data_IF_332417697766
#
_entry.id   IF_332417697766
#
_cell.length_a   1.000
_cell.length_b   1.000
_cell.length_c   1.000
_cell.angle_alpha   90.00
_cell.angle_beta   90.00
_cell.angle_gamma   90.00
#
_symmetry.space_group_name_H-M   'P 1'
#
loop_
_entity.id
_entity.type
_entity.pdbx_description
1 polymer ?
#
# COMPACT_ATOMS: atom_id res chain seq x y z
N UNK A 1 8.28 4.63 15.00
CA UNK A 1 8.62 4.61 16.21
C UNK A 1 8.01 4.26 17.31
N UNK A 2 8.12 2.71 17.61
CA UNK A 2 7.31 2.16 18.91
C UNK A 2 6.26 3.49 19.92
N UNK A 3 5.22 3.12 20.12
CA UNK A 3 4.26 3.87 20.87
C UNK A 3 3.51 2.88 21.99
N UNK A 4 2.46 4.11 22.51
CA UNK A 4 1.85 3.63 23.79
C UNK A 4 0.65 3.08 23.10
N UNK A 5 -0.28 2.26 23.28
CA UNK A 5 -1.58 1.52 22.81
C UNK A 5 -3.00 2.65 22.95
N UNK A 6 -2.77 3.68 23.33
CA UNK A 6 -3.30 4.67 23.42
C UNK A 6 -2.83 6.26 23.86
N UNK A 7 -3.74 7.36 23.51
CA UNK A 7 -3.09 8.55 23.63
C UNK A 7 -2.89 9.04 25.21
N UNK A 8 -2.05 9.72 25.51
CA UNK A 8 -2.08 9.77 27.27
C UNK A 8 -2.72 11.14 27.61
N UNK A 9 -3.35 10.53 28.86
CA UNK A 9 -4.32 11.40 29.42
C UNK A 9 -5.93 10.55 28.83
N UNK A 10 -5.79 9.72 28.06
CA UNK A 10 -7.57 9.12 27.48
C UNK A 10 -7.24 7.91 28.22
N UNK A 11 -6.58 7.25 28.94
CA UNK A 11 -6.40 6.14 29.63
C UNK A 11 -6.26 6.25 31.32
N UNK A 12 -6.45 5.62 32.15
CA UNK A 12 -6.09 5.16 33.39
C UNK A 12 -5.79 4.03 33.59
N UNK A 13 -4.23 3.24 33.79
CA UNK A 13 -4.00 2.11 34.36
C UNK A 13 -5.07 1.50 35.47
N UNK A 14 -6.31 1.07 35.46
CA UNK A 14 -7.10 0.28 35.94
C UNK A 14 -6.55 -0.72 37.11
N UNK A 15 -6.06 -1.94 36.52
CA UNK A 15 -5.65 -2.93 37.20
C UNK A 15 -4.11 -3.51 36.35
N UNK A 16 -3.03 -4.03 36.76
CA UNK A 16 -1.69 -4.67 36.14
C UNK A 16 -1.45 -5.82 36.32
N UNK A 17 -0.38 -6.51 35.68
CA UNK A 17 -0.28 -7.87 35.38
C UNK A 17 0.08 -8.51 36.65
N UNK A 18 -0.23 -9.92 36.29
CA UNK A 18 0.40 -10.94 37.80
C UNK A 18 -0.93 -11.66 38.28
N UNK A 19 -1.05 -12.25 39.14
CA UNK A 19 -1.93 -13.06 39.76
C UNK A 19 -3.10 -12.34 40.52
N UNK A 20 -4.30 -12.11 40.01
CA UNK A 20 -5.34 -11.89 40.67
C UNK A 20 -6.31 -13.10 41.60
N UNK A 21 -6.89 -13.23 42.15
CA UNK A 21 -7.56 -14.17 42.99
C UNK A 21 -7.40 -15.46 42.70
N UNK A 22 -6.38 -15.85 42.41
CA UNK A 22 -5.62 -17.24 42.19
C UNK A 22 -5.17 -17.45 41.10
N UNK A 23 -6.19 -16.22 39.77
CA UNK A 23 -6.16 -16.45 37.91
C UNK A 23 -4.99 -15.65 37.90
N UNK A 24 -3.87 -15.98 36.84
CA UNK A 24 -3.05 -15.13 36.12
C UNK A 24 -4.07 -13.95 35.05
N UNK A 25 -3.51 -12.59 35.60
CA UNK A 25 -4.01 -11.80 34.62
C UNK A 25 -2.97 -11.35 33.70
N UNK A 26 -2.69 -11.34 32.33
CA UNK A 26 -1.47 -11.73 31.51
C UNK A 26 -1.37 -10.49 30.53
N UNK A 27 -1.44 -9.02 31.11
CA UNK A 27 -1.46 -8.19 30.59
C UNK A 27 -1.98 -6.84 31.53
N UNK A 28 -1.97 -5.57 30.91
CA UNK A 28 -2.94 -4.21 32.07
C UNK A 28 -3.82 -3.86 31.46
N UNK A 29 -4.58 -3.98 32.28
CA UNK A 29 -5.72 -3.02 31.87
C UNK A 29 -6.13 -1.54 31.90
N UNK A 30 -6.44 -1.03 31.25
CA UNK A 30 -6.05 0.45 30.71
C UNK A 30 -7.83 1.06 30.52
N UNK A 31 -8.19 1.71 31.39
CA UNK A 31 -9.67 2.33 31.74
C UNK A 31 -9.66 3.36 30.76
N UNK A 32 -10.89 3.71 29.97
CA UNK A 32 -10.68 4.66 28.98
C UNK A 32 -12.40 4.35 28.32
N UNK A 33 -13.13 5.72 28.15
CA UNK A 33 -14.46 5.53 27.99
C UNK A 33 -14.99 4.97 26.76
N UNK A 34 -15.64 4.02 26.09
CA UNK A 34 -15.92 3.44 25.44
C UNK A 34 -15.60 4.02 24.11
N UNK A 35 -15.04 3.39 22.69
CA UNK A 35 -15.02 4.35 21.38
C UNK A 35 -13.32 4.96 21.54
N UNK A 36 -12.66 5.42 22.69
CA UNK A 36 -11.60 5.60 22.54
C UNK A 36 -10.25 4.92 21.89
N UNK A 37 -9.77 5.65 20.59
CA UNK A 37 -8.95 5.09 19.68
C UNK A 37 -7.95 4.19 20.47
N UNK A 38 -7.70 2.99 19.98
CA UNK A 38 -6.72 2.13 20.41
C UNK A 38 -5.25 1.80 19.18
N UNK A 39 -4.32 1.87 19.39
CA UNK A 39 -3.11 2.14 18.10
C UNK A 39 -2.41 0.78 18.17
N UNK A 40 -2.03 0.38 17.20
CA UNK A 40 -0.63 -0.02 17.34
C UNK A 40 0.63 0.37 17.84
N UNK A 41 1.25 -0.50 18.49
CA UNK A 41 2.35 -0.25 19.41
C UNK A 41 3.64 -0.58 18.65
N UNK A 42 3.64 -0.76 17.79
CA UNK A 42 4.98 -1.26 16.24
C UNK A 42 4.41 -1.96 15.73
N UNK A 43 5.46 -1.94 14.24
CA UNK A 43 5.11 -2.26 13.05
C UNK A 43 5.11 -3.81 13.33
N UNK A 44 4.30 -4.06 12.25
CA UNK A 44 3.58 -5.66 12.13
C UNK A 44 2.53 -6.04 11.71
N UNK A 45 2.28 -7.63 11.21
CA UNK A 45 0.94 -8.29 10.79
C UNK A 45 0.23 -8.50 11.81
N UNK A 46 -1.08 -8.29 11.57
CA UNK A 46 -2.38 -8.65 12.14
C UNK A 46 -2.42 -10.00 12.13
N UNK A 47 -2.29 -10.72 12.51
CA UNK A 47 -2.70 -12.15 12.76
C UNK A 47 -3.97 -12.31 13.48
N UNK A 48 -4.94 -11.54 14.17
CA UNK A 48 -6.30 -11.83 14.37
C UNK A 48 -7.06 -10.24 14.41
N UNK A 49 -8.05 -10.06 13.50
CA UNK A 49 -8.47 -8.71 13.87
C UNK A 49 -9.99 -8.89 13.29
N UNK A 50 -10.82 -7.71 13.12
CA UNK A 50 -12.37 -7.98 12.19
C UNK A 50 -12.51 -9.17 11.82
N UNK A 51 -12.45 -10.08 10.96
CA UNK A 51 -12.61 -11.27 10.75
C UNK A 51 -13.30 -12.16 11.60
N UNK A 52 -12.69 -11.97 12.76
CA UNK A 52 -13.25 -13.04 13.87
C UNK A 52 -14.74 -12.57 14.45
N UNK A 53 -15.81 -13.49 14.73
CA UNK A 53 -16.95 -13.29 14.84
C UNK A 53 -16.91 -12.27 16.47
N UNK A 54 -17.73 -11.45 16.67
CA UNK A 54 -17.74 -10.58 18.07
C UNK A 54 -18.18 -11.79 18.83
N UNK A 55 -17.61 -11.86 20.23
CA UNK A 55 -17.59 -13.13 21.46
C UNK A 55 -16.81 -14.46 20.76
N UNK A 56 -15.77 -14.47 19.97
CA UNK A 56 -15.27 -15.68 19.58
C UNK A 56 -14.12 -16.16 20.66
N UNK A 57 -14.06 -14.85 21.33
CA UNK A 57 -12.34 -15.21 22.12
C UNK A 57 -12.49 -15.21 23.40
N UNK A 58 -12.64 -16.05 24.05
CA UNK A 58 -12.93 -16.43 25.29
C UNK A 58 -12.10 -15.81 26.61
N UNK A 59 -12.72 -15.06 27.15
CA UNK A 59 -12.20 -14.13 28.34
C UNK A 59 -12.13 -12.51 27.37
N UNK A 60 -11.73 -12.14 26.16
CA UNK A 60 -11.29 -10.77 25.52
C UNK A 60 -12.85 -10.53 24.91
N UNK A 61 -13.79 -11.43 24.63
CA UNK A 61 -14.97 -10.63 24.00
C UNK A 61 -14.32 -11.01 22.61
N UNK A 62 -13.83 -9.38 22.13
CA UNK A 62 -13.01 -9.26 20.96
C UNK A 62 -11.91 -8.95 21.30
N UNK A 63 -11.14 -8.66 20.00
CA UNK A 63 -9.63 -8.21 20.54
C UNK A 63 -8.77 -8.24 18.65
N UNK A 64 -7.56 -7.64 18.85
CA UNK A 64 -6.81 -7.73 17.88
C UNK A 64 -5.40 -8.01 18.26
N UNK A 65 -4.68 -8.96 17.30
CA UNK A 65 -3.32 -9.82 17.96
C UNK A 65 -2.34 -9.62 16.50
N UNK A 66 -1.74 -8.54 17.04
CA UNK A 66 -0.56 -8.49 16.18
C UNK A 66 0.82 -9.15 16.09
N UNK A 67 1.59 -9.85 15.06
CA UNK A 67 3.11 -10.18 15.56
C UNK A 67 4.08 -8.99 15.02
N UNK A 68 4.75 -8.74 15.85
CA UNK A 68 5.43 -8.08 15.43
C UNK A 68 6.70 -8.28 15.52
N UNK A 69 6.92 -10.05 15.71
CA UNK A 69 8.64 -9.99 15.95
C UNK A 69 9.75 -9.72 14.87
N UNK A 70 9.23 -9.66 13.77
CA UNK A 70 9.94 -8.70 13.26
C UNK A 70 11.03 -7.64 13.37
N UNK A 71 10.11 -6.48 14.03
CA UNK A 71 10.54 -4.92 14.35
C UNK A 71 10.98 -5.49 15.65
N UNK A 72 10.15 -5.52 16.65
CA UNK A 72 10.65 -5.81 18.06
C UNK A 72 11.13 -6.78 19.05
N UNK A 73 10.68 -7.89 18.25
CA UNK A 73 10.41 -9.28 19.04
C UNK A 73 9.71 -9.84 20.06
N UNK A 74 8.52 -9.18 19.37
CA UNK A 74 7.24 -9.21 20.47
C UNK A 74 5.78 -9.36 19.79
N UNK A 75 4.91 -10.27 20.10
CA UNK A 75 3.32 -9.81 19.77
C UNK A 75 2.62 -9.03 20.80
N UNK A 76 1.49 -8.24 20.47
CA UNK A 76 0.83 -7.96 21.29
C UNK A 76 -0.54 -8.19 20.87
N UNK A 77 -1.87 -7.84 21.97
CA UNK A 77 -2.74 -8.52 21.92
C UNK A 77 -3.68 -7.42 22.67
N UNK A 78 -5.07 -6.61 21.90
CA UNK A 78 -5.67 -5.74 22.47
C UNK A 78 -7.31 -6.12 22.68
N UNK A 79 -7.37 -6.47 23.84
CA UNK A 79 -8.16 -6.95 24.26
C UNK A 79 -9.71 -5.89 24.59
N UNK A 80 -10.92 -6.80 24.94
CA UNK A 80 -12.11 -5.71 24.73
C UNK A 80 -12.47 -4.74 23.79
N UNK A 81 -12.01 -5.18 22.67
CA UNK A 81 -12.47 -4.62 22.03
C UNK A 81 -13.74 -3.93 21.19
N UNK A 82 -14.05 -2.75 20.64
CA UNK A 82 -15.41 -3.46 20.03
C UNK A 82 -15.62 -3.46 18.81
N UNK A 83 -15.98 -4.61 18.27
CA UNK A 83 -15.94 -5.66 17.39
C UNK A 83 -16.12 -4.71 16.53
N UNK A 84 -17.11 -3.93 16.10
CA UNK A 84 -17.95 -2.84 14.77
C UNK A 84 -16.56 -1.47 14.51
N UNK A 85 -16.00 -1.59 15.61
CA UNK A 85 -14.59 -0.55 15.46
C UNK A 85 -13.94 -1.15 15.44
N UNK A 86 -13.13 -2.51 15.18
CA UNK A 86 -11.82 -3.10 14.83
C UNK A 86 -11.58 -2.53 13.08
N UNK A 87 -10.56 -1.99 12.99
CA UNK A 87 -10.34 -1.53 11.95
C UNK A 87 -9.03 -2.27 10.38
N UNK A 88 -8.77 -3.46 11.08
CA UNK A 88 -8.04 -3.90 10.92
C UNK A 88 -8.82 -5.82 10.28
N UNK A 89 -7.67 -6.09 9.71
CA UNK A 89 -8.24 -7.62 9.58
C UNK A 89 -6.83 -8.54 9.33
N UNK A 90 -6.99 -10.04 9.79
CA UNK A 90 -5.76 -11.06 9.51
C UNK A 90 -4.97 -10.72 8.35
N UNK A 91 -3.69 -10.45 8.05
CA UNK A 91 -2.56 -10.20 6.86
C UNK A 91 -2.65 -8.97 6.91
N UNK A 92 -2.84 -7.83 6.94
CA UNK A 92 -2.94 -6.10 7.17
C UNK A 92 -1.56 -6.13 7.98
N UNK A 93 -0.46 -5.24 7.12
CA UNK A 93 0.23 -4.74 7.76
C UNK A 93 0.23 -3.38 8.60
N UNK A 94 0.32 -3.34 9.64
CA UNK A 94 0.51 -1.82 10.64
C UNK A 94 1.88 -1.31 11.08
N UNK A 95 1.36 -0.35 10.87
CA UNK A 95 2.67 1.19 11.52
C UNK A 95 2.91 1.28 12.64
N UNK A 96 3.80 1.26 13.93
CA UNK A 96 3.54 2.04 14.74
C UNK A 96 2.61 3.32 15.10
N UNK A 97 1.88 3.55 15.54
CA UNK A 97 0.97 4.56 15.92
C UNK A 97 -0.24 4.48 14.87
N UNK A 98 -0.46 3.39 13.95
CA UNK A 98 -1.32 3.29 13.13
C UNK A 98 -3.08 2.91 14.31
N UNK A 99 -4.13 4.03 14.08
CA UNK A 99 -5.49 3.38 14.70
C UNK A 99 -5.76 2.09 14.22
N UNK A 100 -5.89 1.15 15.21
CA UNK A 100 -6.31 -0.20 14.69
C UNK A 100 -7.77 -0.54 15.00
N UNK A 101 -8.67 0.53 16.34
CA UNK A 101 -10.07 0.07 17.03
C UNK A 101 -10.11 1.22 17.66
N UNK A 102 -11.17 0.31 18.24
CA UNK A 102 -11.63 1.32 19.61
C UNK A 102 -11.54 0.69 20.75
N UNK A 103 -11.57 1.28 21.92
CA UNK A 103 -12.21 0.30 23.28
C UNK A 103 -13.60 -0.03 23.38
N UNK A 104 -14.07 -1.45 24.11
CA UNK A 104 -15.22 -1.93 23.92
C UNK A 104 -15.44 -1.99 25.38
N UNK A 105 -16.24 -2.68 25.66
CA UNK A 105 -16.63 -3.34 26.91
C UNK A 105 -17.10 -4.61 26.64
N UNK A 106 -16.14 -5.73 25.73
CA UNK A 106 -17.00 -7.10 25.25
C UNK A 106 -16.24 -7.84 26.13
N UNK A 107 -16.79 -9.12 26.25
CA UNK A 107 -16.17 -9.83 26.88
C UNK A 107 -16.05 -10.09 28.37
N UNK A 108 -15.31 -10.71 29.19
CA UNK A 108 -15.43 -10.57 30.45
C UNK A 108 -14.77 -9.27 31.15
N UNK A 109 -15.91 -8.12 30.85
CA UNK A 109 -15.24 -6.99 30.90
C UNK A 109 -16.51 -6.31 32.32
N UNK A 110 -16.07 -5.48 33.31
CA UNK A 110 -17.20 -4.97 34.01
C UNK A 110 -17.04 -3.68 33.92
N UNK A 111 -16.44 -2.11 33.06
CA UNK A 111 -16.50 -1.54 32.32
C UNK A 111 -15.48 -1.46 30.98
N UNK A 112 -15.96 -0.10 30.57
CA UNK A 112 -14.97 0.22 29.17
C UNK A 112 -13.39 0.47 29.50
N UNK A 113 -12.92 -0.73 28.94
CA UNK A 113 -10.97 -0.59 29.14
C UNK A 113 -10.50 -1.02 27.78
N UNK A 114 -9.01 -1.07 27.56
CA UNK A 114 -8.40 -2.00 26.90
C UNK A 114 -7.65 -2.52 27.60
N UNK A 115 -7.89 -4.17 27.53
CA UNK A 115 -6.93 -5.29 27.93
C UNK A 115 -5.63 -5.56 27.06
N UNK A 116 -4.30 -4.85 27.40
CA UNK A 116 -3.26 -4.76 26.53
C UNK A 116 -2.43 -6.15 27.33
N UNK A 117 -2.09 -6.71 26.31
CA UNK A 117 -0.56 -8.09 26.58
C UNK A 117 0.59 -7.47 25.46
N UNK A 118 1.76 -8.04 26.01
CA UNK A 118 2.66 -8.09 25.65
C UNK A 118 3.60 -9.61 25.74
N UNK A 119 3.95 -10.34 24.50
CA UNK A 119 4.34 -11.45 24.50
C UNK A 119 6.15 -11.19 24.13
N UNK A 120 6.61 -12.51 24.30
CA UNK A 120 8.19 -12.77 24.11
C UNK A 120 7.99 -13.36 22.85
N UNK A 121 9.28 -13.52 22.09
CA UNK A 121 9.39 -14.65 21.16
C UNK A 121 8.79 -16.22 21.42
N UNK A 122 8.73 -16.80 20.59
CA UNK A 122 7.76 -16.42 19.13
C UNK A 122 6.71 -16.05 19.17
N UNK A 123 6.38 -15.61 19.72
CA UNK A 123 4.86 -15.02 20.07
C UNK A 123 3.90 -15.18 20.86
N UNK A 124 2.61 -14.94 20.81
CA UNK A 124 1.36 -15.45 21.63
C UNK A 124 1.50 -17.28 21.88
N UNK A 125 1.79 -17.71 20.56
CA UNK A 125 1.55 -19.04 20.43
C UNK A 125 2.83 -20.17 20.72
N UNK A 126 3.93 -19.35 21.72
CA UNK A 126 4.86 -20.04 22.17
C UNK A 126 5.78 -19.59 23.33
N UNK A 127 5.71 -18.33 22.96
CA UNK A 127 6.27 -17.32 24.13
C UNK A 127 5.73 -16.83 25.57
N UNK A 128 6.17 -16.31 25.95
CA UNK A 128 5.66 -16.02 27.79
C UNK A 128 5.54 -14.54 27.87
N UNK A 129 4.29 -14.10 28.21
CA UNK A 129 3.51 -13.10 28.75
C UNK A 129 4.37 -12.63 29.25
N UNK A 130 4.75 -11.10 29.31
CA UNK A 130 5.27 -10.11 30.22
C UNK A 130 4.56 -9.02 30.62
N UNK A 131 5.09 -8.38 31.45
CA UNK A 131 4.43 -7.29 31.90
C UNK A 131 4.51 -5.76 31.13
N UNK A 132 3.14 -5.51 30.32
CA UNK A 132 2.93 -4.40 29.60
C UNK A 132 3.58 -3.26 30.26
N UNK A 133 3.08 -3.24 31.05
CA UNK A 133 3.59 -1.53 32.16
C UNK A 133 4.80 -0.93 31.58
N UNK A 134 6.06 -1.72 31.43
CA UNK A 134 7.55 -1.44 31.01
C UNK A 134 7.10 -0.02 29.91
N UNK A 135 6.43 -1.38 29.12
CA UNK A 135 5.75 -0.37 27.44
C UNK A 135 5.16 0.66 27.47
N UNK A 136 3.83 0.37 27.82
CA UNK A 136 3.43 1.86 28.35
C UNK A 136 4.12 2.66 29.15
N UNK A 137 4.73 2.17 30.20
CA UNK A 137 5.60 3.46 30.44
C UNK A 137 6.40 4.46 29.72
N UNK A 138 7.43 3.33 28.67
CA UNK A 138 8.54 3.57 28.75
C UNK A 138 8.81 4.40 26.67
N UNK A 139 7.23 4.53 26.19
CA UNK A 139 7.24 4.44 24.56
C UNK A 139 6.61 5.90 24.68
N UNK A 140 6.54 6.84 23.77
CA UNK A 140 5.91 8.17 23.85
C UNK A 140 4.31 7.81 22.84
N UNK A 141 3.30 8.78 23.79
CA UNK A 141 1.82 8.54 23.03
C UNK A 141 1.67 8.65 21.48
N UNK A 142 1.16 7.78 20.77
CA UNK A 142 0.69 7.75 19.35
C UNK A 142 0.21 9.06 19.20
N UNK A 143 0.65 9.41 18.31
CA UNK A 143 0.23 11.19 17.76
C UNK A 143 1.16 11.83 17.94
N UNK A 144 2.46 12.00 18.03
CA UNK A 144 3.75 12.70 17.49
C UNK A 144 3.74 13.00 16.10
N UNK A 145 3.22 11.72 14.97
CA UNK A 145 2.79 11.85 13.91
C UNK A 145 2.64 10.33 13.72
N UNK A 146 1.44 9.73 13.17
CA UNK A 146 0.78 9.15 12.67
C UNK A 146 -0.91 9.02 12.41
N UNK A 147 -0.95 9.70 11.41
CA UNK A 147 -2.42 9.03 11.14
C UNK A 147 -2.60 7.97 10.09
N UNK A 148 -4.03 7.69 10.75
CA UNK A 148 -4.34 6.02 9.72
C UNK A 148 -3.95 5.30 8.20
N UNK A 149 -2.96 4.97 7.89
CA UNK A 149 -2.86 4.52 6.66
C UNK A 149 -3.94 3.21 6.51
N UNK A 150 -4.90 2.99 5.39
CA UNK A 150 -5.22 1.40 5.16
C UNK A 150 -4.85 1.05 3.85
N UNK A 151 -4.34 -0.53 4.26
CA UNK A 151 -3.43 -0.75 2.69
C UNK A 151 -4.28 -1.59 1.55
N UNK A 152 -5.64 -0.70 1.34
CA UNK A 152 -6.21 -0.51 -0.14
C UNK A 152 -5.60 0.79 -0.53
N UNK A 153 -5.22 1.62 -0.34
CA UNK A 153 -4.56 3.18 -0.99
C UNK A 153 -3.24 3.32 -0.20
N UNK A 154 -1.94 3.22 -0.54
CA UNK A 154 -0.82 4.12 -0.47
C UNK A 154 -1.17 5.09 -1.40
N UNK A 155 -1.68 6.15 -0.47
CA UNK A 155 -1.90 7.44 -1.59
C UNK A 155 -0.17 8.09 -1.80
N UNK A 156 0.32 7.48 -2.49
CA UNK A 156 1.83 8.01 -2.91
C UNK A 156 2.02 9.54 -3.63
N UNK A 157 2.87 10.32 -3.12
CA UNK A 157 3.12 11.72 -3.50
C UNK A 157 3.86 12.33 -4.63
N UNK A 158 3.67 13.02 -5.33
CA UNK A 158 4.75 13.28 -6.47
C UNK A 158 4.57 15.11 -6.59
N UNK A 159 5.18 15.44 -7.95
CA UNK A 159 5.52 16.45 -7.78
C UNK A 159 5.18 16.82 -9.72
N UNK A 160 4.62 17.79 -10.06
CA UNK A 160 5.20 18.26 -11.44
C UNK A 160 5.95 19.65 -11.70
N UNK A 161 7.41 19.41 -12.98
CA UNK A 161 8.19 20.74 -12.61
C UNK A 161 8.55 20.90 -14.18
N UNK A 162 9.06 22.14 -14.04
CA UNK A 162 9.45 22.84 -15.53
C UNK A 162 10.30 23.71 -14.86
N UNK A 163 10.92 24.27 -16.20
CA UNK A 163 11.96 25.47 -15.97
C UNK A 163 11.62 26.89 -14.89
N UNK A 164 10.45 26.91 -14.72
CA UNK A 164 10.14 27.23 -13.30
C UNK A 164 10.41 27.05 -12.33
N UNK A 165 10.91 25.97 -12.11
CA UNK A 165 11.66 24.81 -10.66
C UNK A 165 13.27 24.85 -11.11
N UNK A 166 13.85 26.07 -11.65
CA UNK A 166 15.21 25.63 -11.68
C UNK A 166 16.27 25.71 -10.49
N UNK A 167 17.02 24.37 -10.51
CA UNK A 167 18.07 24.30 -9.40
C UNK A 167 17.30 23.35 -8.31
N UNK A 168 15.95 22.96 -8.62
CA UNK A 168 14.79 22.15 -7.52
C UNK A 168 16.03 20.54 -7.04
N UNK A 169 15.82 20.36 -5.57
CA UNK A 169 16.36 19.70 -4.73
C UNK A 169 15.74 18.69 -4.82
N UNK A 170 15.52 17.75 -6.03
CA UNK A 170 14.99 16.36 -6.14
C UNK A 170 15.13 15.02 -4.85
N UNK A 171 16.39 15.03 -4.50
CA UNK A 171 17.23 14.47 -3.44
C UNK A 171 16.53 14.66 -2.25
N UNK A 172 16.33 16.12 -1.55
CA UNK A 172 15.50 16.58 -0.72
C UNK A 172 13.98 15.99 -0.70
N UNK A 173 13.29 16.77 -2.08
CA UNK A 173 12.36 16.39 -2.22
C UNK A 173 11.89 15.12 -1.68
N UNK A 174 12.93 13.78 -2.06
CA UNK A 174 12.69 12.33 -2.28
C UNK A 174 12.59 12.01 -0.71
N UNK A 175 13.82 12.76 0.10
CA UNK A 175 13.95 12.79 1.21
C UNK A 175 12.85 13.39 2.24
N UNK A 176 11.73 14.09 1.88
CA UNK A 176 10.58 14.78 2.52
C UNK A 176 9.58 13.58 1.82
N UNK A 177 9.87 12.72 1.11
CA UNK A 177 8.39 11.42 0.72
C UNK A 177 7.96 12.10 -0.27
N UNK A 178 8.47 12.48 -1.76
CA UNK A 178 8.12 12.83 -2.85
C UNK A 178 8.31 11.16 -3.34
N UNK A 179 7.51 10.89 -4.16
CA UNK A 179 7.82 9.20 -4.62
C UNK A 179 7.94 9.03 -6.42
N UNK A 180 7.70 10.33 -6.88
CA UNK A 180 7.49 10.49 -8.51
C UNK A 180 7.07 11.67 -8.78
N UNK A 181 7.67 12.36 -10.01
CA UNK A 181 8.00 13.52 -10.86
C UNK A 181 7.66 13.32 -12.01
N UNK A 182 7.01 13.98 -12.81
CA UNK A 182 6.57 14.25 -13.82
C UNK A 182 6.92 16.01 -14.28
N UNK A 183 8.01 16.07 -15.76
CA UNK A 183 8.83 16.50 -16.02
C UNK A 183 8.66 17.57 -17.48
N UNK A 184 8.38 18.52 -16.84
CA UNK A 184 7.73 19.15 -18.66
C UNK A 184 9.34 19.03 -19.49
N UNK A 185 8.84 18.70 -20.52
CA UNK A 185 10.05 18.35 -22.37
C UNK A 185 9.59 19.74 -22.48
N UNK A 186 8.53 20.37 -22.96
CA UNK A 186 8.52 21.59 -24.00
C UNK A 186 6.96 22.16 -23.86
N UNK A 187 6.71 23.34 -23.95
CA UNK A 187 5.21 23.95 -24.21
C UNK A 187 5.63 24.35 -25.59
N UNK A 188 4.70 23.91 -26.56
CA UNK A 188 4.53 23.49 -27.97
C UNK A 188 6.22 23.21 -28.29
N UNK A 189 6.91 24.66 -29.00
CA UNK A 189 7.69 24.11 -29.46
C UNK A 189 9.05 25.19 -28.81
N UNK A 190 8.78 25.97 -27.59
CA UNK A 190 9.72 26.03 -26.46
C UNK A 190 10.11 24.81 -25.35
N UNK A 191 11.39 24.99 -25.61
CA UNK A 191 13.02 23.72 -25.28
C UNK A 191 12.67 24.38 -23.94
N UNK A 192 12.05 22.96 -23.10
CA UNK A 192 11.94 23.07 -21.33
C UNK A 192 13.50 23.13 -20.79
N UNK A 193 14.38 24.07 -20.82
CA UNK A 193 15.99 24.24 -20.56
C UNK A 193 16.09 23.63 -19.16
N UNK A 194 15.76 22.96 -18.40
CA UNK A 194 15.55 22.47 -16.59
C UNK A 194 15.37 21.21 -17.25
N UNK A 195 14.58 20.65 -17.74
CA UNK A 195 14.16 18.84 -17.99
C UNK A 195 15.54 18.08 -17.84
N UNK A 196 16.64 18.33 -18.50
CA UNK A 196 18.14 17.86 -18.40
C UNK A 196 18.46 17.39 -17.05
N UNK A 197 18.09 18.60 -16.44
CA UNK A 197 19.17 18.20 -15.04
C UNK A 197 17.85 17.83 -14.06
N UNK A 198 16.42 17.98 -14.41
CA UNK A 198 15.46 17.29 -13.34
C UNK A 198 15.23 16.10 -13.61
N UNK A 199 15.59 15.32 -15.21
CA UNK A 199 15.22 14.00 -15.07
C UNK A 199 16.57 13.51 -14.81
N UNK A 200 18.21 13.90 -14.64
CA UNK A 200 19.06 13.17 -13.84
C UNK A 200 19.09 13.45 -12.27
N UNK A 201 18.83 14.57 -11.86
CA UNK A 201 18.13 14.58 -10.42
C UNK A 201 17.14 13.34 -10.21
N UNK A 202 16.30 13.45 -10.76
CA UNK A 202 15.11 12.72 -10.67
C UNK A 202 15.86 10.86 -10.53
N UNK A 203 16.45 10.48 -11.41
CA UNK A 203 16.98 9.13 -11.92
C UNK A 203 17.91 8.85 -10.71
N UNK A 204 18.80 9.80 -9.98
CA UNK A 204 19.68 10.02 -9.06
C UNK A 204 18.82 9.86 -8.07
N UNK A 205 17.78 10.26 -7.27
CA UNK A 205 17.06 10.12 -6.29
C UNK A 205 16.27 8.77 -5.98
N UNK A 206 16.28 8.40 -7.09
CA UNK A 206 15.17 7.24 -7.46
C UNK A 206 13.83 7.39 -6.96
N UNK A 207 13.69 8.28 -8.10
CA UNK A 207 12.11 8.73 -8.18
C UNK A 207 11.59 8.08 -9.41
N UNK A 208 10.33 7.58 -9.66
CA UNK A 208 9.66 7.09 -10.30
C UNK A 208 9.43 8.65 -11.37
N UNK A 209 9.89 8.61 -12.64
CA UNK A 209 10.12 9.53 -13.38
C UNK A 209 8.96 9.40 -14.97
N UNK A 210 8.05 10.43 -14.84
CA UNK A 210 7.45 10.76 -16.21
C UNK A 210 7.86 11.87 -17.01
N UNK A 211 7.01 12.02 -18.20
CA UNK A 211 7.37 13.38 -18.75
C UNK A 211 5.71 14.29 -18.86
N UNK A 212 6.22 15.52 -19.44
CA UNK A 212 4.69 16.09 -20.16
C UNK A 212 5.16 16.92 -21.00
N UNK A 213 4.00 17.49 -22.04
CA UNK A 213 4.27 18.40 -23.16
C UNK A 213 2.95 19.18 -22.88
N UNK A 214 2.80 20.56 -22.56
CA UNK A 214 2.10 21.32 -22.93
C UNK A 214 1.85 21.46 -23.94
N UNK A 215 0.70 21.10 -25.03
CA UNK A 215 0.29 20.97 -26.29
C UNK A 215 -0.19 22.38 -26.62
N UNK A 216 0.53 22.96 -27.67
CA UNK A 216 -0.19 24.12 -28.44
C UNK A 216 -0.82 23.33 -29.64
N UNK A 217 -2.05 24.34 -30.06
CA UNK A 217 -2.97 24.27 -30.73
C UNK A 217 -1.96 24.44 -32.02
N UNK A 218 -2.81 23.74 -33.60
CA UNK A 218 -1.33 24.71 -34.96
C UNK A 218 -1.84 26.06 -35.09
N UNK A 219 -3.62 26.43 -34.53
CA UNK A 219 -3.67 28.01 -34.91
C UNK A 219 -2.44 28.70 -33.92
N UNK A 220 -2.01 28.47 -33.29
CA UNK A 220 -0.92 29.18 -32.45
C UNK A 220 0.43 28.87 -32.72
N UNK A 221 0.36 28.80 -34.20
CA UNK A 221 1.60 28.99 -35.11
C UNK A 221 2.65 28.01 -35.42
N UNK A 222 2.21 26.62 -34.79
CA UNK A 222 3.33 25.37 -34.61
C UNK A 222 2.35 24.19 -35.05
N UNK A 223 2.93 23.15 -35.73
CA UNK A 223 2.13 22.01 -35.78
C UNK A 223 2.41 21.15 -35.16
N UNK A 224 1.42 19.95 -34.46
CA UNK A 224 1.81 18.44 -33.97
C UNK A 224 3.01 18.48 -34.14
N UNK A 225 3.43 17.95 -35.15
CA UNK A 225 4.69 17.26 -35.51
C UNK A 225 5.90 17.94 -35.73
N UNK A 226 5.89 19.37 -35.40
CA UNK A 226 6.75 20.34 -35.11
C UNK A 226 7.22 20.51 -33.72
N UNK A 227 6.51 20.34 -32.95
CA UNK A 227 6.24 20.32 -31.55
C UNK A 227 6.85 19.17 -30.97
N UNK A 228 6.77 17.92 -31.43
CA UNK A 228 6.69 16.42 -31.38
C UNK A 228 7.82 16.05 -31.87
N UNK A 229 9.21 17.06 -32.69
CA UNK A 229 10.21 17.26 -33.05
C UNK A 229 11.47 17.68 -32.15
N UNK A 230 10.51 18.68 -31.15
CA UNK A 230 11.38 19.44 -29.65
C UNK A 230 11.55 18.12 -28.73
N UNK A 231 10.38 16.85 -28.98
CA UNK A 231 10.01 15.67 -27.74
C UNK A 231 11.19 14.74 -28.19
N UNK A 232 11.44 14.65 -29.88
CA UNK A 232 12.43 13.53 -30.10
C UNK A 232 13.76 14.82 -29.37
N UNK A 233 14.40 15.66 -29.70
CA UNK A 233 15.39 16.54 -29.37
C UNK A 233 15.66 16.09 -27.95
N UNK A 234 14.72 16.70 -27.17
CA UNK A 234 14.69 16.66 -25.67
C UNK A 234 15.28 15.09 -25.41
N UNK A 235 14.24 14.41 -25.86
CA UNK A 235 14.36 12.53 -25.29
C UNK A 235 15.89 12.24 -25.93
N UNK A 236 16.25 12.43 -26.84
CA UNK A 236 17.59 12.10 -27.26
C UNK A 236 17.67 10.14 -27.22
N UNK A 237 16.47 9.97 -28.23
CA UNK A 237 16.37 8.40 -28.39
C UNK A 237 15.56 7.55 -27.05
N UNK A 238 15.08 8.38 -26.02
CA UNK A 238 14.60 7.35 -25.08
C UNK A 238 13.18 7.23 -25.68
N UNK A 239 12.88 6.22 -24.85
CA UNK A 239 11.61 5.30 -25.34
C UNK A 239 10.61 4.69 -24.36
N UNK A 240 11.50 4.73 -23.09
CA UNK A 240 11.07 4.40 -21.55
C UNK A 240 10.46 5.43 -20.95
N UNK A 241 10.44 6.35 -21.06
CA UNK A 241 9.97 7.75 -20.08
C UNK A 241 8.22 7.96 -21.21
N UNK A 242 7.14 7.29 -20.12
CA UNK A 242 6.11 8.27 -20.81
C UNK A 242 5.52 9.48 -20.63
N UNK A 243 4.89 9.72 -22.07
CA UNK A 243 4.61 11.28 -22.09
C UNK A 243 3.09 11.30 -22.03
N UNK A 244 2.93 12.68 -20.84
CA UNK A 244 1.76 12.97 -21.06
C UNK A 244 1.41 14.32 -21.68
N UNK A 245 -0.22 14.36 -22.64
CA UNK A 245 -0.43 15.34 -23.14
C UNK A 245 -1.14 16.59 -22.25
N UNK A 246 -0.27 17.63 -22.16
CA UNK A 246 -0.92 18.14 -21.14
C UNK A 246 -1.76 19.53 -21.90
N UNK A 247 -3.35 19.64 -21.77
CA UNK A 247 -4.22 20.12 -22.40
C UNK A 247 -5.33 21.41 -21.80
N UNK A 248 -4.34 22.33 -22.03
CA UNK A 248 -5.16 23.69 -21.25
C UNK A 248 -4.62 24.99 -21.80
N UNK A 249 -4.04 24.90 -23.41
CA UNK A 249 -3.84 26.24 -23.86
C UNK A 249 -5.09 27.14 -24.27
N UNK A 250 -4.39 28.47 -23.25
CA UNK A 250 -5.37 29.52 -23.24
C UNK A 250 -4.77 30.70 -23.84
N UNK A 251 -4.50 30.81 -25.13
CA UNK A 251 -3.67 31.57 -25.48
C UNK A 251 -4.88 33.16 -25.51
N UNK A 252 -4.09 34.15 -25.11
CA UNK A 252 -4.84 35.47 -24.68
C UNK A 252 -5.89 35.13 -23.77
N UNK A 253 -6.06 34.37 -22.92
CA UNK A 253 -7.71 33.64 -22.32
C UNK A 253 -8.45 33.15 -22.99
N UNK A 254 -8.15 32.52 -24.62
CA UNK A 254 -9.19 32.03 -25.23
C UNK A 254 -8.21 30.36 -25.40
N UNK A 255 -9.45 28.92 -24.86
CA UNK A 255 -9.05 28.05 -25.37
C UNK A 255 -8.98 27.58 -26.99
N UNK A 256 -8.00 26.92 -27.25
CA UNK A 256 -7.51 26.91 -28.67
C UNK A 256 -7.35 25.10 -29.24
N UNK A 257 -7.49 24.66 -28.30
CA UNK A 257 -7.54 22.54 -28.44
C UNK A 257 -8.27 22.37 -28.53
N UNK A 258 -8.56 21.29 -29.46
CA UNK A 258 -10.20 20.31 -29.40
C UNK A 258 -9.75 19.51 -29.28
N UNK A 259 -10.46 18.32 -29.16
CA UNK A 259 -10.80 16.82 -28.49
C UNK A 259 -10.14 16.00 -29.87
N UNK A 260 -9.53 16.66 -31.13
CA UNK A 260 -9.02 15.76 -32.38
C UNK A 260 -7.47 16.49 -32.42
N UNK A 261 -7.17 17.55 -31.87
CA UNK A 261 -5.86 17.83 -31.83
C UNK A 261 -4.91 17.23 -30.75
N UNK A 262 -6.05 16.58 -29.39
CA UNK A 262 -5.54 15.59 -28.50
C UNK A 262 -5.28 14.38 -28.87
N UNK A 263 -6.38 13.57 -29.99
CA UNK A 263 -6.25 12.69 -30.25
C UNK A 263 -4.75 12.55 -31.47
N UNK A 264 -4.87 13.39 -32.22
CA UNK A 264 -3.85 13.86 -33.62
C UNK A 264 -2.14 13.98 -32.64
N UNK A 265 -2.20 14.69 -31.41
CA UNK A 265 -1.13 14.52 -30.60
C UNK A 265 -0.84 13.03 -30.28
N UNK A 266 -1.34 12.36 -29.60
CA UNK A 266 -1.27 10.55 -29.26
C UNK A 266 -0.82 10.44 -30.09
N UNK A 267 -1.74 10.22 -31.18
CA UNK A 267 -1.27 9.62 -32.87
C UNK A 267 0.31 9.50 -33.40
N UNK A 268 0.43 11.35 -33.52
CA UNK A 268 1.73 11.65 -33.75
C UNK A 268 2.93 11.14 -32.33
N UNK A 269 3.08 11.21 -31.58
CA UNK A 269 3.79 10.57 -30.88
C UNK A 269 3.96 9.24 -30.72
N UNK A 270 3.01 8.20 -30.57
CA UNK A 270 2.82 7.12 -31.33
C UNK A 270 3.46 6.22 -32.44
N UNK A 271 3.36 7.16 -33.38
CA UNK A 271 3.92 6.76 -34.67
C UNK A 271 5.58 6.96 -34.44
N UNK A 272 5.80 7.85 -33.75
CA UNK A 272 7.51 7.96 -33.72
C UNK A 272 7.88 6.97 -32.07
N UNK A 273 6.85 6.07 -31.53
CA UNK A 273 7.38 5.05 -30.76
C UNK A 273 7.44 5.71 -29.58
N UNK A 274 6.49 6.91 -28.75
CA UNK A 274 6.90 7.08 -27.47
C UNK A 274 5.10 6.67 -27.13
N UNK A 275 5.11 6.03 -25.42
CA UNK A 275 3.98 6.12 -24.74
C UNK A 275 3.70 6.97 -24.36
N UNK A 276 2.48 7.24 -25.16
CA UNK A 276 1.44 8.14 -23.98
C UNK A 276 0.41 7.44 -23.25
N UNK A 277 1.55 8.21 -21.77
CA UNK A 277 0.58 7.67 -20.41
C UNK A 277 -0.73 8.20 -20.75
N UNK A 278 -1.24 9.37 -20.53
CA UNK A 278 -2.29 10.27 -21.05
C UNK A 278 -2.70 11.47 -21.02
N UNK A 279 -3.61 11.92 -20.86
CA UNK A 279 -4.04 13.01 -20.66
C UNK A 279 -3.99 14.02 -19.70
N UNK A 280 -3.15 15.10 -19.50
CA UNK A 280 -3.80 15.89 -18.29
C UNK A 280 -4.27 16.95 -18.77
N UNK A 281 -5.56 17.45 -17.78
CA UNK A 281 -6.67 19.29 -18.03
C UNK A 281 -7.38 19.56 -16.88
N UNK A 282 -7.56 20.13 -16.58
CA UNK A 282 -8.51 20.54 -15.77
C UNK A 282 -10.35 20.29 -16.46
N UNK A 283 -11.08 20.55 -15.35
CA UNK A 283 -12.48 20.52 -15.83
C UNK A 283 -12.73 21.37 -16.39
N UNK A 284 -12.43 22.87 -15.95
CA UNK A 284 -12.44 24.07 -16.43
C UNK A 284 -11.99 24.39 -18.01
N UNK A 285 -11.16 23.54 -18.52
CA UNK A 285 -10.89 23.35 -20.07
C UNK A 285 -11.43 22.10 -20.53
N UNK A 286 -11.79 21.18 -20.50
CA UNK A 286 -11.86 19.91 -20.77
C UNK A 286 -13.40 19.88 -21.20
N UNK A 287 -14.34 20.17 -20.37
CA UNK A 287 -16.21 20.38 -20.42
C UNK A 287 -16.11 21.71 -21.26
N UNK A 288 -15.76 22.66 -21.38
CA UNK A 288 -15.34 23.95 -22.26
C UNK A 288 -14.47 23.59 -23.56
N UNK A 289 -13.97 23.15 -24.06
CA UNK A 289 -13.27 22.85 -25.28
C UNK A 289 -14.25 23.09 -26.62
N UNK A 290 -13.44 23.81 -26.97
CA UNK A 290 -13.87 24.07 -28.60
C UNK A 290 -14.00 22.86 -29.06
N UNK A 291 -15.37 22.35 -30.06
CA UNK A 291 -15.60 21.21 -30.08
C UNK A 291 -16.50 20.60 -29.31
N UNK A 292 -16.91 20.65 -27.79
CA UNK A 292 -17.25 20.31 -26.97
C UNK A 292 -16.57 19.16 -26.08
N UNK A 293 -17.14 18.69 -24.92
CA UNK A 293 -16.35 17.66 -24.11
C UNK A 293 -15.52 16.43 -24.76
N UNK A 294 -14.54 16.30 -24.84
CA UNK A 294 -14.50 15.07 -25.52
C UNK A 294 -14.28 13.91 -24.77
N UNK A 295 -14.55 12.65 -25.53
CA UNK A 295 -14.60 11.28 -24.17
C UNK A 295 -12.70 11.47 -24.25
N UNK A 296 -12.37 10.47 -22.98
CA UNK A 296 -11.20 10.34 -22.97
C UNK A 296 -11.08 8.41 -23.95
N UNK A 297 -11.94 8.07 -24.30
CA UNK A 297 -11.51 6.82 -25.00
C UNK A 297 -10.55 6.44 -26.38
N UNK A 298 -9.71 5.67 -25.93
CA UNK A 298 -8.30 5.87 -26.38
C UNK A 298 -7.10 6.37 -26.44
N UNK A 299 -7.54 7.50 -25.12
CA UNK A 299 -6.62 8.73 -24.58
C UNK A 299 -5.63 7.95 -23.49
N UNK A 300 -5.90 7.01 -22.89
CA UNK A 300 -4.88 6.63 -21.99
C UNK A 300 -5.60 6.81 -20.66
N UNK A 301 -4.47 6.97 -19.45
CA UNK A 301 -4.77 7.49 -18.67
C UNK A 301 -5.28 9.15 -18.45
N UNK A 302 -6.21 9.08 -16.95
CA UNK A 302 -6.38 10.25 -17.34
C UNK A 302 -5.65 11.26 -15.37
N UNK A 303 -4.85 12.41 -15.99
CA UNK A 303 -4.51 13.19 -14.66
C UNK A 303 -5.02 14.62 -14.43
N UNK A 304 -5.70 14.65 -13.64
CA UNK A 304 -6.84 15.96 -13.22
C UNK A 304 -6.27 17.31 -12.85
N UNK A 305 -5.93 18.03 -13.16
CA UNK A 305 -6.07 19.32 -11.95
C UNK A 305 -7.72 19.70 -11.38
N UNK A 306 -7.61 19.40 -9.89
CA UNK A 306 -8.67 20.01 -8.69
C UNK A 306 -8.14 20.58 -7.58
N UNK A 307 -7.91 21.62 -7.30
CA UNK A 307 -6.80 21.92 -6.20
C UNK A 307 -7.46 22.32 -5.14
N UNK A 308 -8.71 21.69 -4.87
CA UNK A 308 -9.62 21.99 -3.51
C UNK A 308 -9.48 23.38 -2.90
N UNK A 309 -8.86 23.92 -2.43
CA UNK A 309 -8.77 25.31 -1.69
C UNK A 309 -7.74 26.06 -2.19
N UNK A 310 -7.06 25.61 -2.77
CA UNK A 310 -5.34 25.95 -3.30
C UNK A 310 -4.73 26.92 -1.85
N UNK A 311 -4.52 26.35 -0.94
CA UNK A 311 -4.08 26.99 -0.05
C UNK A 311 -2.61 27.09 0.03
N UNK A 312 -1.83 27.63 0.43
CA UNK A 312 -0.22 27.34 0.63
C UNK A 312 0.53 26.83 1.89
N UNK A 313 0.70 25.66 1.52
CA UNK A 313 2.04 25.38 3.11
C UNK A 313 2.46 23.52 2.67
N UNK A 314 2.64 23.05 3.63
CA UNK A 314 3.54 21.84 3.41
C UNK A 314 2.22 20.16 1.88
N UNK A 315 2.85 20.08 1.16
CA UNK A 315 1.86 19.11 0.16
C UNK A 315 1.35 18.00 0.84
N UNK A 316 1.73 17.65 1.93
CA UNK A 316 0.66 16.52 2.79
C UNK A 316 -0.37 17.37 3.39
N UNK A 317 -0.17 18.93 3.73
CA UNK A 317 -1.06 19.37 4.45
C UNK A 317 -2.28 19.83 3.68
N UNK A 318 -1.92 20.35 2.47
CA UNK A 318 -3.00 20.64 1.38
C UNK A 318 -3.31 19.44 0.84
N UNK A 319 -2.87 18.56 0.85
CA UNK A 319 -4.19 16.79 0.83
C UNK A 319 -4.97 16.45 1.75
N UNK A 320 -4.26 16.67 3.01
CA UNK A 320 -5.27 16.30 4.13
C UNK A 320 -6.37 17.27 4.51
N UNK A 321 -6.35 18.66 3.89
CA UNK A 321 -7.00 20.02 4.37
C UNK A 321 -8.12 20.23 3.41
N UNK A 322 -8.07 19.06 2.24
CA UNK A 322 -9.25 19.33 1.04
C UNK A 322 -9.77 17.71 0.76
N UNK A 323 -9.22 17.10 1.61
CA UNK A 323 -10.10 15.76 2.23
C UNK A 323 -9.44 14.65 2.04
N UNK A 324 -7.61 14.44 1.53
CA UNK A 324 -7.09 13.73 1.37
C UNK A 324 -7.61 12.65 0.28
N UNK A 325 -7.80 11.02 0.94
CA UNK A 325 -8.48 10.45 -0.05
C UNK A 325 -10.08 10.74 -0.22
N UNK A 326 -10.35 11.34 0.22
CA UNK A 326 -11.87 11.66 0.06
C UNK A 326 -12.00 12.92 -0.83
N UNK A 327 -10.62 14.07 -1.00
CA UNK A 327 -11.24 15.14 -2.25
C UNK A 327 -11.44 14.89 -2.88
N UNK A 328 -12.39 15.61 -3.46
CA UNK A 328 -13.76 15.92 -4.07
C UNK A 328 -13.14 15.47 -5.77
N UNK A 329 -11.96 15.99 -6.28
CA UNK A 329 -11.03 15.89 -7.41
C UNK A 329 -11.34 14.21 -8.07
N UNK A 330 -11.12 13.24 -6.70
CA UNK A 330 -11.23 12.08 -7.26
C UNK A 330 -12.43 11.74 -8.02
N UNK A 331 -13.16 11.85 -7.49
CA UNK A 331 -14.95 11.71 -7.96
C UNK A 331 -15.01 12.62 -9.02
N UNK A 332 -14.84 13.12 -9.12
CA UNK A 332 -15.02 14.49 -10.95
C UNK A 332 -14.40 13.74 -11.83
N UNK A 333 -15.23 13.05 -12.44
CA UNK A 333 -14.50 12.87 -13.99
C UNK A 333 -14.36 13.56 -14.91
N UNK A 334 -13.60 13.43 -16.08
CA UNK A 334 -13.16 14.21 -17.14
C UNK A 334 -13.74 12.97 -18.70
N UNK A 335 -14.95 13.63 -19.43
CA UNK A 335 -15.09 12.69 -20.42
C UNK A 335 -15.77 11.80 -19.55
N UNK A 336 -15.76 10.47 -19.49
CA UNK A 336 -16.12 9.27 -19.63
C UNK A 336 -14.82 8.30 -18.29
N UNK A 337 -13.95 9.24 -17.92
CA UNK A 337 -13.03 8.75 -17.25
C UNK A 337 -12.84 9.42 -15.89
N UNK A 338 -12.96 8.62 -14.94
CA UNK A 338 -12.27 8.96 -13.45
C UNK A 338 -10.82 9.50 -13.20
N UNK A 339 -10.21 10.46 -13.02
CA UNK A 339 -8.31 10.56 -12.20
C UNK A 339 -7.82 9.54 -11.99
N UNK A 340 -6.91 8.86 -13.05
CA UNK A 340 -6.07 8.01 -12.31
C UNK A 340 -5.14 8.76 -11.41
N UNK A 341 -4.58 9.97 -11.49
CA UNK A 341 -3.54 10.88 -10.84
C UNK A 341 -4.58 12.29 -10.91
N UNK A 342 -4.57 12.47 -9.43
CA UNK A 342 -4.95 13.57 -8.87
C UNK A 342 -3.82 15.06 -8.90
N UNK A 343 -3.22 16.18 -9.51
CA UNK A 343 -3.08 17.05 -9.13
C UNK A 343 -4.17 18.25 -7.74
N UNK A 344 -3.40 18.11 -6.84
CA UNK A 344 -4.37 18.69 -6.17
C UNK A 344 -3.96 20.48 -5.39
N UNK A 345 -2.70 20.75 -6.12
CA UNK A 345 -2.64 21.98 -5.58
C UNK A 345 -1.37 22.82 -6.45
N UNK A 346 -0.93 23.80 -6.15
CA UNK A 346 -0.37 24.40 -7.32
C UNK A 346 0.70 25.20 -6.30
N UNK A 347 0.31 26.02 -5.07
CA UNK A 347 0.89 26.43 -4.02
C UNK A 347 1.37 25.78 -2.98
N UNK A 348 2.18 24.74 -3.40
CA UNK A 348 2.72 23.57 -2.53
C UNK A 348 4.25 24.25 -1.94
N UNK A 349 5.26 24.59 -0.70
CA UNK A 349 6.14 24.30 -0.50
C UNK A 349 6.66 23.01 -0.58
N UNK A 350 8.08 22.80 -1.02
CA UNK A 350 8.45 20.63 -1.17
C UNK A 350 9.94 21.07 -1.51
N UNK A 351 10.44 20.61 -0.85
CA UNK A 351 12.16 20.82 -0.81
C UNK A 351 12.93 21.77 -0.41
N UNK A 352 12.16 23.12 0.03
CA UNK A 352 12.28 24.48 0.25
C UNK A 352 12.40 24.92 -0.70
N UNK A 353 11.72 24.66 -1.66
CA UNK A 353 10.80 25.49 -2.99
C UNK A 353 9.80 25.93 -2.89
N UNK A 354 9.32 27.11 -3.83
CA UNK A 354 7.69 27.50 -3.56
C UNK A 354 7.68 28.63 -4.80
N UNK A 355 6.04 28.23 -5.28
CA UNK A 355 5.61 27.76 -5.62
C UNK A 355 5.83 26.32 -6.42
N UNK A 356 4.93 25.13 -6.29
CA UNK A 356 5.05 23.89 -6.79
C UNK A 356 4.03 22.94 -7.10
N UNK A 357 3.83 22.75 -7.88
CA UNK A 357 2.61 21.82 -8.40
C UNK A 357 2.51 20.23 -7.80
N UNK A 358 1.51 19.52 -6.99
CA UNK A 358 1.83 18.57 -6.39
C UNK A 358 0.58 17.32 -6.58
N UNK A 359 1.02 16.44 -6.89
CA UNK A 359 0.37 15.51 -7.64
C UNK A 359 0.08 14.40 -6.20
N UNK A 360 -1.23 13.76 -6.52
CA UNK A 360 -1.31 11.93 -5.26
C UNK A 360 -1.56 11.27 -6.27
N UNK A 361 -1.12 9.79 -6.35
CA UNK A 361 -1.73 8.59 -6.68
C UNK A 361 -1.98 7.73 -5.85
N UNK A 362 -3.33 7.01 -5.54
CA UNK A 362 -4.09 6.31 -5.02
C UNK A 362 -3.38 5.11 -5.41
N UNK A 363 -2.83 4.13 -4.86
CA UNK A 363 -1.93 3.11 -5.43
C UNK A 363 -0.66 2.74 -5.09
N UNK A 364 0.37 1.86 -5.23
CA UNK A 364 1.51 1.21 -5.43
C UNK A 364 2.16 2.19 -6.36
N UNK A 365 3.57 2.00 -5.64
CA UNK A 365 4.83 2.67 -6.50
C UNK A 365 4.91 1.84 -8.05
N UNK A 366 4.88 0.42 -8.15
CA UNK A 366 4.92 -0.21 -9.21
C UNK A 366 3.47 -0.49 -10.15
N UNK A 367 2.16 0.02 -9.35
CA UNK A 367 0.95 0.62 -10.17
C UNK A 367 1.20 1.85 -11.01
N UNK A 368 1.97 2.84 -10.39
CA UNK A 368 2.63 3.94 -10.88
C UNK A 368 2.83 3.84 -11.99
N UNK A 369 3.72 3.35 -11.46
CA UNK A 369 5.53 2.96 -12.73
C UNK A 369 4.73 2.00 -13.98
N UNK A 370 3.68 1.05 -14.12
CA UNK A 370 2.96 0.59 -15.02
C UNK A 370 2.21 1.98 -15.47
N UNK A 371 1.88 2.73 -15.09
CA UNK A 371 0.88 3.60 -15.49
C UNK A 371 1.76 4.53 -16.88
N UNK A 372 2.77 5.25 -16.02
CA UNK A 372 4.06 5.51 -17.18
C UNK A 372 4.88 5.09 -17.95
N UNK A 373 4.88 3.93 -17.83
CA UNK A 373 5.75 3.02 -19.08
C UNK A 373 5.01 1.74 -19.78
N UNK A 374 3.85 1.53 -19.07
CA UNK A 374 2.87 0.46 -19.92
C UNK A 374 3.33 -0.70 -19.61
N UNK A 375 4.96 -1.06 -19.18
CA UNK A 375 5.53 -2.66 -18.76
C UNK A 375 4.05 -2.71 -17.17
N UNK A 376 2.98 -3.85 -18.02
CA UNK A 376 2.08 -4.78 -16.89
C UNK A 376 3.42 -4.67 -15.66
N UNK A 377 2.60 -4.53 -14.70
CA UNK A 377 3.47 -5.24 -13.44
C UNK A 377 3.93 -6.86 -13.70
N UNK A 378 5.21 -7.30 -13.92
CA UNK A 378 5.54 -8.72 -13.64
C UNK A 378 4.45 -9.67 -13.59
N UNK A 379 3.87 -10.49 -14.44
CA UNK A 379 2.21 -11.46 -13.85
C UNK A 379 2.80 -11.85 -12.71
N UNK A 380 2.68 -11.89 -11.63
CA UNK A 380 2.68 -12.60 -10.64
C UNK A 380 1.71 -13.40 -10.49
N UNK A 381 0.78 -13.51 -11.18
CA UNK A 381 -0.63 -14.34 -11.42
C UNK A 381 0.00 -15.75 -11.95
N UNK A 382 0.97 -16.40 -11.74
CA UNK A 382 1.37 -17.40 -12.26
C UNK A 382 2.20 -18.61 -11.36
N UNK A 383 2.90 -17.27 -10.37
CA UNK A 383 3.61 -17.87 -9.34
C UNK A 383 2.19 -18.35 -8.11
N UNK A 384 1.23 -17.72 -7.90
CA UNK A 384 0.05 -17.99 -7.03
C UNK A 384 -1.08 -19.25 -7.28
N UNK A 385 -0.67 -19.06 -8.25
CA UNK A 385 -1.75 -20.23 -8.92
C UNK A 385 -1.13 -21.56 -9.21
N UNK A 386 0.33 -21.28 -9.17
CA UNK A 386 1.18 -22.64 -9.09
C UNK A 386 1.21 -23.12 -7.71
N UNK A 387 1.89 -22.06 -7.28
CA UNK A 387 1.74 -22.47 -5.24
C UNK A 387 0.32 -22.89 -5.19
N UNK A 388 -1.05 -22.41 -5.55
CA UNK A 388 -2.25 -22.97 -5.08
C UNK A 388 -2.46 -23.97 -5.87
N UNK A 389 -1.89 -24.64 -7.29
CA UNK A 389 -2.20 -25.73 -7.59
C UNK A 389 -0.66 -27.04 -7.16
N UNK A 390 0.28 -26.31 -6.57
CA UNK A 390 1.08 -27.34 -6.15
C UNK A 390 0.70 -27.49 -4.99
N UNK A 391 -0.28 -26.57 -3.58
CA UNK A 391 -0.41 -27.04 -2.89
C UNK A 391 -1.82 -28.18 -2.92
N UNK A 392 -2.87 -28.18 -3.79
CA UNK A 392 -3.94 -28.74 -4.06
C UNK A 392 -3.43 -30.46 -4.56
N UNK A 393 -2.12 -29.87 -5.82
CA UNK A 393 -1.61 -31.13 -5.97
C UNK A 393 -0.64 -32.07 -4.49
N UNK A 394 -0.56 -31.04 -3.37
CA UNK A 394 0.53 -31.61 -2.65
C UNK A 394 -0.81 -32.42 -1.60
N UNK A 395 -1.65 -31.90 -1.56
CA UNK A 395 -3.15 -32.53 -1.00
C UNK A 395 -3.45 -33.41 -2.04
N UNK A 396 -3.14 -33.59 -3.23
CA UNK A 396 -4.26 -34.61 -3.57
C UNK A 396 -2.71 -36.06 -3.55
N UNK A 397 -1.66 -35.76 -3.11
CA UNK A 397 -0.55 -36.93 -3.30
C UNK A 397 -0.62 -37.07 -1.62
N UNK A 398 -1.03 -36.20 -0.63
CA UNK A 398 -0.74 -36.78 0.71
C UNK A 398 -2.16 -37.56 0.74
N UNK A 399 -3.66 -37.61 0.41
CA UNK A 399 -4.86 -37.96 0.61
C UNK A 399 -5.23 -39.02 -0.40
N UNK A 400 -4.39 -39.14 -1.76
CA UNK A 400 -5.01 -40.12 -2.41
C UNK A 400 -6.54 -40.32 -3.19
N UNK A 401 -6.17 -40.71 -4.93
CA UNK A 401 -7.65 -40.04 -5.43
C UNK A 401 -8.92 -41.04 -4.94
N UNK A 402 -9.67 -40.85 -4.74
CA UNK A 402 -11.01 -41.38 -4.19
C UNK A 402 -12.12 -40.36 -4.99
N UNK A 403 -12.81 -40.99 -5.78
CA UNK A 403 -14.50 -40.39 -6.43
C UNK A 403 -15.36 -40.77 -6.23
N UNK A 404 -16.42 -40.54 -5.49
CA UNK A 404 -17.70 -41.50 -5.66
C UNK A 404 -18.06 -41.74 -6.94
N UNK A 405 -19.89 -42.47 -7.51
CA UNK A 405 -20.00 -43.17 -8.37
C UNK A 405 -20.52 -41.96 -9.49
N UNK A 406 -20.73 -40.58 -8.66
CA UNK A 406 -21.01 -39.28 -9.37
C UNK A 406 -19.60 -38.82 -10.10
N UNK A 407 -18.48 -39.23 -9.11
CA UNK A 407 -17.16 -38.42 -10.21
C UNK A 407 -16.86 -37.33 -9.00
N UNK A 408 -17.40 -37.39 -7.52
CA UNK A 408 -17.38 -36.35 -6.58
C UNK A 408 -16.19 -36.96 -5.82
N UNK A 409 -15.14 -35.91 -5.48
CA UNK A 409 -14.04 -36.62 -4.61
C UNK A 409 -14.57 -37.40 -3.20
N UNK A 410 -13.81 -38.35 -3.34
CA UNK A 410 -14.32 -39.08 -1.41
C UNK A 410 -13.07 -39.33 -1.02
N UNK A 411 -12.74 -38.75 0.03
CA UNK A 411 -11.22 -38.91 0.96
C UNK A 411 -11.02 -40.46 1.36
N UNK A 412 -10.21 -41.07 1.48
CA UNK A 412 -9.81 -42.06 1.51
C UNK A 412 -9.39 -42.29 3.32
N UNK A 413 -9.72 -42.48 4.09
CA UNK A 413 -9.33 -42.78 5.54
C UNK A 413 -9.03 -42.52 6.80
N UNK A 414 -8.98 -40.92 6.19
CA UNK A 414 -9.03 -40.27 7.46
C UNK A 414 -10.56 -39.21 7.78
N UNK A 415 -11.26 -39.30 8.97
CA UNK A 415 -12.67 -38.86 9.48
C UNK A 415 -12.24 -37.26 9.85
N UNK A 416 -13.12 -36.52 8.84
CA UNK A 416 -12.72 -34.67 8.17
C UNK A 416 -13.45 -34.32 10.23
N UNK A 417 -14.40 -34.67 10.62
CA UNK A 417 -14.58 -34.34 12.26
C UNK A 417 -13.26 -34.68 13.38
N UNK A 418 -12.89 -36.04 13.02
CA UNK A 418 -11.54 -36.06 13.43
C UNK A 418 -10.14 -35.41 13.39
N UNK A 419 -10.00 -35.32 12.22
CA UNK A 419 -9.03 -33.78 11.77
C UNK A 419 -9.42 -32.61 12.89
N UNK A 420 -10.80 -32.21 12.49
CA UNK A 420 -11.23 -31.19 12.83
C UNK A 420 -11.39 -31.46 14.63
N UNK A 421 -11.43 -32.18 15.30
CA UNK A 421 -11.40 -32.75 16.63
C UNK A 421 -9.95 -32.44 16.87
N UNK A 422 -8.85 -33.33 16.47
CA UNK A 422 -7.73 -33.13 17.31
C UNK A 422 -7.81 -32.05 16.69
N UNK A 423 -7.64 -31.22 15.32
CA UNK A 423 -7.22 -28.95 15.47
C UNK A 423 -8.04 -28.43 16.63
N UNK A 424 -9.00 -29.02 17.47
CA UNK A 424 -9.79 -28.14 18.64
C UNK A 424 -9.51 -28.94 19.86
N UNK A 425 -9.17 -29.57 19.77
CA UNK A 425 -8.80 -30.38 21.08
C UNK A 425 -6.90 -30.54 21.80
N UNK A 426 -6.37 -30.15 22.76
CA UNK A 426 -5.52 -29.14 23.14
C UNK A 426 -5.53 -30.29 24.81
N UNK A 427 -5.33 -31.43 24.55
CA UNK A 427 -5.33 -32.59 25.86
C UNK A 427 -4.33 -33.15 25.51
N UNK A 428 -3.46 -33.24 24.42
CA UNK A 428 -1.74 -34.00 24.69
C UNK A 428 -0.91 -33.43 23.94
N UNK A 429 -0.77 -31.88 23.60
CA UNK A 429 -0.03 -31.10 23.17
C UNK A 429 0.96 -31.10 21.69
N UNK A 430 0.14 -31.12 21.31
CA UNK A 430 0.08 -31.23 19.72
C UNK A 430 -0.11 -29.74 18.64
N UNK A 431 0.69 -29.59 17.91
CA UNK A 431 1.13 -28.24 17.13
C UNK A 431 0.16 -27.81 15.93
N UNK A 432 0.01 -26.51 15.83
CA UNK A 432 -1.05 -26.16 14.69
C UNK A 432 -0.83 -26.47 13.39
N UNK A 433 -1.60 -26.75 12.39
CA UNK A 433 -1.41 -27.03 10.78
C UNK A 433 -0.35 -26.22 10.22
N UNK A 434 -0.12 -24.96 10.40
CA UNK A 434 0.78 -24.09 9.43
C UNK A 434 2.08 -24.88 10.71
N UNK A 435 2.40 -25.14 11.77
CA UNK A 435 3.50 -26.15 12.61
C UNK A 435 3.52 -27.23 12.02
N UNK A 436 2.45 -27.86 12.08
CA UNK A 436 3.11 -28.95 10.68
C UNK A 436 3.71 -28.75 9.39
N UNK A 437 3.24 -28.23 8.80
CA UNK A 437 3.60 -27.47 7.52
C UNK A 437 4.77 -26.77 7.72
N UNK A 438 5.18 -26.41 8.94
CA UNK A 438 6.42 -26.25 9.24
C UNK A 438 7.66 -27.30 9.91
N UNK A 439 7.08 -28.36 10.62
CA UNK A 439 7.49 -29.03 10.86
C UNK A 439 8.19 -30.05 9.61
N UNK A 440 7.07 -29.91 8.54
CA UNK A 440 7.48 -30.95 7.52
C UNK A 440 8.77 -30.49 6.79
N UNK A 441 8.89 -29.08 7.11
CA UNK A 441 9.67 -28.91 5.90
C UNK A 441 10.90 -28.86 6.66
N UNK A 442 11.13 -28.84 8.22
CA UNK A 442 12.73 -29.31 8.72
C UNK A 442 12.82 -30.56 8.97
N UNK A 443 11.90 -31.61 8.63
CA UNK A 443 11.57 -33.20 8.59
C UNK A 443 12.06 -33.35 6.83
N UNK A 444 11.95 -32.41 6.29
CA UNK A 444 11.83 -32.99 5.16
C UNK A 444 13.59 -32.32 4.62
N UNK A 445 13.82 -31.36 5.18
CA UNK A 445 15.04 -30.99 5.58
C UNK A 445 16.27 -31.92 6.08
N UNK A 446 15.85 -32.50 6.79
CA UNK A 446 16.25 -33.91 7.60
C UNK A 446 16.70 -35.09 6.99
N UNK A 447 15.35 -35.60 6.44
CA UNK A 447 15.32 -36.47 4.92
C UNK A 447 16.10 -36.74 4.00
N UNK A 448 16.52 -35.25 3.40
CA UNK A 448 17.26 -34.41 2.45
C UNK A 448 18.43 -35.05 2.63
N UNK A 449 19.06 -34.55 4.06
CA UNK A 449 20.43 -34.56 4.57
C UNK A 449 20.70 -36.44 4.67
N UNK A 450 20.02 -36.88 5.34
CA UNK A 450 19.58 -38.62 5.37
C UNK A 450 19.94 -39.00 3.89
N UNK A 451 19.26 -38.88 3.52
CA UNK A 451 19.28 -39.41 1.57
C UNK A 451 20.57 -39.10 0.92
N UNK A 452 21.02 -37.95 1.31
CA UNK A 452 22.58 -37.21 0.81
C UNK A 452 23.62 -38.42 1.31
N UNK A 453 22.92 -38.48 2.76
CA UNK A 453 24.46 -39.47 3.63
C UNK A 453 24.30 -41.20 2.94
N UNK A 454 23.42 -41.60 2.76
CA UNK A 454 22.86 -42.61 2.30
C UNK A 454 23.33 -42.80 1.07
N UNK A 455 23.04 -41.89 -0.15
CA UNK A 455 23.74 -41.74 -1.52
C UNK A 455 25.44 -41.67 -1.75
N UNK A 456 25.98 -41.02 -0.47
CA UNK A 456 27.40 -40.84 -0.45
C UNK A 456 27.75 -42.74 0.13
N UNK A 457 27.36 -43.26 1.25
CA UNK A 457 27.60 -44.65 1.44
C UNK A 457 27.84 -45.49 0.49
N UNK A 458 26.49 -45.77 -0.32
CA UNK A 458 26.35 -46.61 -1.25
C UNK A 458 27.48 -46.21 -2.16
N UNK A 459 27.46 -44.94 -2.98
CA UNK A 459 29.00 -44.71 -3.72
C UNK A 459 30.35 -45.37 -3.28
N UNK A 460 30.22 -45.35 -1.87
CA UNK A 460 31.63 -45.83 -1.17
C UNK A 460 31.80 -46.96 -1.18
N UNK A 461 30.75 -47.82 -0.94
CA UNK A 461 30.77 -49.68 -0.90
C UNK A 461 30.59 -50.24 -2.40
N UNK A 462 30.41 -49.26 -3.79
CA UNK A 462 30.87 -49.41 -4.65
C UNK A 462 32.04 -49.32 -5.15
N UNK A 463 32.60 -48.56 -4.62
CA UNK A 463 33.89 -48.26 -4.88
C UNK A 463 35.42 -49.27 -4.28
N UNK A 464 34.80 -49.54 -3.33
CA UNK A 464 35.58 -50.88 -2.29
C UNK A 464 34.96 -52.44 -2.41
N UNK A 465 34.07 -52.09 -3.13
CA UNK A 465 33.41 -53.71 -3.58
C UNK A 465 34.06 -53.96 -5.37
#
# INVERSE_FOLDING_TARGET
MPCKPMVEGTFRVSSGFGRRWGSPHLGVDLAAPHGTPIYAVADGVVVQGRERPQGSVAGFGSWIWIDCQASVGRDFIYGHVHHPGILVQAGDRVRAGQQIGVVGNEGQSTGPHLHFEEWTAPGRLGGRAVDPAGWVASHPSPGATASIVREDSVTIFGIDISDHQRGFDLARAKAEGVEFAILRLCDGTYVDRSFREHLAGAERAGLLVSTYWYLRAPSEGTSISQQVDVIDRQMGGRRDLGVWIDVESIPAGVKTLTGEHVREAKRELERRGYRVAGVYSGAWYWEAMPGGEPSMDGLGHLWVSNYGSNRKGSYRTLYEGDGGDQHRGWSYPLGDRKPDILQYGSEATVAGHYPVDVNAYRGTSEQLAAIFTGTKPAEREEEEMADSKMISDIFDQLAGPGRDEKGKPTYNGWDEDTIRENARTRESGGKTLIELVALTRAEVHQLAEAVAALATAIKEEHQNA
#
